data_IF_474302668093
#
_entry.id   IF_474302668093
#
_cell.length_a   1.000
_cell.length_b   1.000
_cell.length_c   1.000
_cell.angle_alpha   90.00
_cell.angle_beta   90.00
_cell.angle_gamma   90.00
#
_symmetry.space_group_name_H-M   'P 1'
#
loop_
_entity.id
_entity.type
_entity.pdbx_description
1 polymer ?
#
# COMPACT_ATOMS: atom_id res chain seq x y z
N UNK A 1 -3.00 11.79 -17.24
CA UNK A 1 -1.97 11.84 -16.08
C UNK A 1 -1.01 10.65 -15.83
N UNK A 2 -0.34 10.45 -15.85
CA UNK A 2 0.41 8.84 -15.76
C UNK A 2 1.56 9.36 -14.81
N UNK A 3 1.84 9.33 -13.15
CA UNK A 3 2.60 9.24 -12.28
C UNK A 3 3.41 7.87 -12.48
N UNK A 4 4.12 8.14 -13.28
CA UNK A 4 5.40 7.32 -13.24
C UNK A 4 6.59 7.68 -12.16
N UNK A 5 6.16 7.12 -10.92
CA UNK A 5 7.07 7.31 -9.94
C UNK A 5 8.48 6.21 -10.10
N UNK A 6 9.12 6.17 -10.95
CA UNK A 6 10.48 5.45 -11.47
C UNK A 6 11.73 5.63 -11.07
N UNK A 7 12.04 6.23 -10.04
CA UNK A 7 13.40 7.37 -10.04
C UNK A 7 14.50 5.85 -10.59
N UNK A 8 15.55 6.19 -11.17
CA UNK A 8 16.38 5.57 -11.95
C UNK A 8 17.66 5.10 -10.38
N UNK A 9 17.11 4.80 -9.50
CA UNK A 9 18.44 4.44 -8.36
C UNK A 9 17.21 3.45 -7.62
N UNK A 10 17.99 2.25 -7.12
CA UNK A 10 17.64 1.30 -6.22
C UNK A 10 16.52 1.18 -5.41
N UNK A 11 15.19 1.41 -6.00
CA UNK A 11 13.98 0.68 -5.99
C UNK A 11 14.25 -0.86 -5.64
N UNK A 12 14.78 -1.50 -4.87
CA UNK A 12 14.39 -2.74 -4.96
C UNK A 12 13.08 -3.39 -4.63
N UNK A 13 12.48 -3.25 -3.11
CA UNK A 13 11.05 -4.07 -2.70
C UNK A 13 10.28 -2.63 -2.79
N UNK A 14 10.54 -1.76 -2.70
CA UNK A 14 9.25 -0.78 -2.97
C UNK A 14 8.65 -0.51 -3.54
N UNK A 15 8.34 -1.34 -5.12
CA UNK A 15 7.34 -1.17 -5.96
C UNK A 15 6.31 -2.70 -5.29
N UNK A 16 7.33 -3.69 -4.68
CA UNK A 16 6.48 -4.88 -3.77
C UNK A 16 5.52 -4.46 -2.79
N UNK A 17 6.10 -3.43 -1.65
CA UNK A 17 5.25 -3.08 -0.67
C UNK A 17 3.92 -2.24 -1.31
N UNK A 18 4.21 -1.16 -2.12
CA UNK A 18 3.23 -0.17 -2.54
C UNK A 18 2.36 -1.17 -3.15
N UNK A 19 2.16 -2.62 -3.97
CA UNK A 19 1.14 -2.82 -4.39
C UNK A 19 0.51 -3.92 -3.55
N UNK A 20 1.70 -4.66 -2.70
CA UNK A 20 0.81 -5.45 -2.26
C UNK A 20 0.00 -4.57 -0.75
N UNK A 21 0.74 -3.02 -0.47
CA UNK A 21 0.07 -2.39 0.40
C UNK A 21 -1.65 -1.67 -0.21
N UNK A 22 -1.58 -1.60 -1.43
CA UNK A 22 -2.70 -1.22 -2.18
C UNK A 22 -3.75 -2.07 -2.35
N UNK A 23 -3.38 -3.29 -3.08
CA UNK A 23 -4.29 -4.78 -2.61
C UNK A 23 -5.00 -5.06 -0.91
N UNK A 24 -3.91 -4.64 -0.01
CA UNK A 24 -4.36 -4.82 1.87
C UNK A 24 -5.66 -3.42 2.02
N UNK A 25 -5.00 -2.21 1.32
CA UNK A 25 -6.12 -1.18 1.45
C UNK A 25 -7.69 -1.31 0.70
N UNK A 26 -7.08 -1.65 -0.86
CA UNK A 26 -8.46 -2.44 -1.43
C UNK A 26 -9.40 -3.38 -0.82
N UNK A 27 -8.90 -4.06 0.06
CA UNK A 27 -9.60 -5.30 0.90
C UNK A 27 -10.46 -4.63 1.44
N UNK A 28 -9.72 -3.67 2.86
CA UNK A 28 -9.86 -2.62 3.89
C UNK A 28 -11.11 -2.31 3.76
N UNK A 29 -11.00 -1.33 2.25
CA UNK A 29 -12.29 -0.55 1.94
C UNK A 29 -13.71 -1.13 0.60
N UNK A 30 -13.04 -2.30 0.59
CA UNK A 30 -14.24 -3.25 -0.14
C UNK A 30 -14.23 -2.55 -1.25
N UNK A 31 -12.97 -2.18 -1.87
CA UNK A 31 -12.56 -1.49 -3.07
C UNK A 31 -12.26 -2.68 -4.62
N UNK A 32 -12.72 -2.65 -5.45
CA UNK A 32 -12.05 -3.23 -6.02
C UNK A 32 -10.94 -3.29 -6.57
N UNK A 33 -9.88 -4.04 -6.38
CA UNK A 33 -8.60 -4.37 -6.72
C UNK A 33 -8.18 -4.37 -8.39
N UNK A 34 -8.21 -3.37 -9.34
CA UNK A 34 -8.04 -3.74 -11.12
C UNK A 34 -6.39 -3.41 -10.72
N UNK A 35 -5.71 -4.37 -11.62
CA UNK A 35 -4.60 -4.41 -12.46
C UNK A 35 -4.57 -3.96 -13.46
N UNK A 36 -3.97 -2.99 -13.88
CA UNK A 36 -3.41 -1.85 -14.65
C UNK A 36 -2.09 -3.02 -15.97
N UNK A 37 -2.56 -3.07 -17.31
CA UNK A 37 -1.76 -3.70 -17.87
C UNK A 37 -0.30 -2.88 -18.15
N UNK A 38 -0.04 -1.70 -17.63
CA UNK A 38 1.05 -0.88 -17.73
C UNK A 38 2.00 -1.07 -16.46
N UNK A 39 1.37 -1.87 -15.55
CA UNK A 39 2.37 -2.77 -14.46
C UNK A 39 3.25 -3.30 -14.41
N UNK A 40 3.20 -4.92 -15.93
CA UNK A 40 3.68 -5.87 -15.95
C UNK A 40 5.05 -5.65 -15.95
N UNK A 41 5.88 -4.23 -16.14
CA UNK A 41 7.27 -4.08 -16.95
C UNK A 41 8.00 -4.40 -15.65
N UNK A 42 7.83 -4.35 -14.79
CA UNK A 42 8.11 -4.56 -12.87
C UNK A 42 8.62 -6.24 -12.49
N UNK A 43 7.43 -6.79 -12.86
CA UNK A 43 7.43 -8.17 -12.94
C UNK A 43 8.17 -9.15 -13.15
N UNK A 44 9.37 -8.69 -14.43
CA UNK A 44 10.38 -9.68 -14.58
C UNK A 44 11.36 -9.09 -13.57
N UNK A 45 11.84 -8.48 -13.06
CA UNK A 45 12.75 -7.55 -12.33
C UNK A 45 11.75 -8.29 -11.04
N UNK A 46 11.14 -8.13 -10.15
CA UNK A 46 10.51 -9.06 -8.99
C UNK A 46 11.24 -10.48 -9.03
N UNK A 47 10.71 -10.96 -10.23
CA UNK A 47 11.29 -12.87 -10.09
C UNK A 47 12.73 -13.08 -10.17
N UNK A 48 13.69 -11.37 -10.70
CA UNK A 48 14.78 -12.22 -10.20
C UNK A 48 15.56 -11.71 -8.57
N UNK A 49 14.46 -10.57 -8.08
CA UNK A 49 14.79 -10.52 -6.51
C UNK A 49 14.34 -12.02 -5.71
N UNK A 50 12.81 -12.38 -6.26
CA UNK A 50 12.27 -13.77 -5.33
C UNK A 50 13.76 -14.82 -5.63
N UNK A 51 13.85 -15.39 -7.13
CA UNK A 51 15.14 -15.62 -7.24
C UNK A 51 16.47 -15.76 -6.55
N UNK A 52 16.87 -14.82 -6.57
CA UNK A 52 18.06 -14.55 -5.29
C UNK A 52 18.27 -14.81 -4.00
N UNK A 53 16.39 -13.68 -3.48
CA UNK A 53 16.15 -14.32 -2.11
C UNK A 53 14.30 -14.67 -2.03
N UNK A 54 14.23 -15.63 -1.33
CA UNK A 54 12.77 -16.40 -1.17
C UNK A 54 12.26 -15.36 -0.26
N UNK A 55 13.01 -15.01 0.87
CA UNK A 55 12.35 -14.25 1.94
C UNK A 55 11.61 -13.02 1.68
N UNK A 56 12.40 -12.24 0.98
CA UNK A 56 12.11 -10.65 0.01
C UNK A 56 10.71 -11.02 -0.15
N UNK A 57 9.81 -11.65 0.05
CA UNK A 57 8.47 -11.46 -0.02
C UNK A 57 7.73 -11.05 1.39
N UNK A 58 8.09 -11.51 2.19
CA UNK A 58 7.98 -11.95 3.81
C UNK A 58 8.30 -10.54 3.92
N UNK A 59 9.61 -10.08 3.74
CA UNK A 59 10.23 -8.52 4.03
C UNK A 59 9.01 -7.48 3.55
N UNK A 60 8.84 -7.28 2.37
CA UNK A 60 7.75 -6.35 1.78
C UNK A 60 6.35 -6.75 2.28
N UNK A 61 5.77 -8.00 2.66
CA UNK A 61 4.48 -7.90 3.22
C UNK A 61 4.53 -7.39 4.41
N UNK A 62 5.55 -7.29 5.13
CA UNK A 62 5.23 -6.77 6.84
C UNK A 62 6.04 -5.38 7.17
N UNK A 63 6.18 -4.84 5.45
CA UNK A 63 6.24 -3.13 5.47
C UNK A 63 5.34 -2.73 4.73
N UNK A 64 4.46 -2.96 3.50
CA UNK A 64 3.21 -2.98 3.28
C UNK A 64 2.10 -3.04 4.70
N UNK A 65 2.27 -4.01 5.67
CA UNK A 65 1.32 -4.01 6.91
C UNK A 65 1.60 -3.03 8.15
N UNK A 66 3.10 -2.75 7.83
CA UNK A 66 3.16 -1.39 8.52
C UNK A 66 2.78 -0.25 8.06
N UNK A 67 2.99 0.07 6.61
CA UNK A 67 2.48 0.70 5.73
C UNK A 67 0.52 1.10 6.05
N UNK A 68 0.09 0.23 5.66
CA UNK A 68 -1.58 0.24 6.10
C UNK A 68 -1.85 0.18 7.51
N UNK A 69 -1.87 0.08 8.67
CA UNK A 69 -1.60 0.12 9.66
C UNK A 69 -1.47 1.37 10.22
N UNK A 70 0.22 2.78 9.56
CA UNK A 70 -0.26 3.55 9.48
C UNK A 70 -1.27 4.77 8.71
N UNK A 71 -1.73 4.49 7.85
CA UNK A 71 -2.53 5.10 6.93
C UNK A 71 -3.92 4.90 7.63
N UNK A 72 -3.86 3.70 8.27
CA UNK A 72 -5.50 3.29 9.39
C UNK A 72 -5.74 3.98 10.44
N UNK A 73 -4.65 3.96 11.31
CA UNK A 73 -4.55 5.36 12.54
C UNK A 73 -5.02 6.82 12.04
N UNK A 74 -4.79 7.40 10.87
CA UNK A 74 -5.26 8.91 10.73
C UNK A 74 -6.87 8.30 10.39
N UNK A 75 -7.36 7.48 10.15
CA UNK A 75 -8.75 7.50 9.78
C UNK A 75 -9.54 7.27 11.27
N UNK A 76 -8.77 6.76 12.38
CA UNK A 76 -9.05 6.58 13.82
C UNK A 76 -9.02 7.83 14.30
N UNK A 77 -8.54 8.65 14.38
CA UNK A 77 -8.12 10.06 14.78
C UNK A 77 -9.67 11.06 13.89
N UNK A 78 -9.65 10.72 12.57
CA UNK A 78 -10.68 11.26 12.25
C UNK A 78 -12.23 11.02 12.47
N UNK A 79 -11.81 9.55 12.72
CA UNK A 79 -13.51 9.34 13.74
C UNK A 79 -13.54 9.94 14.71
N UNK A 80 -12.54 10.10 15.59
CA UNK A 80 -12.75 10.69 16.76
C UNK A 80 -13.23 12.09 16.97
N UNK A 81 -12.62 13.10 16.01
CA UNK A 81 -12.82 13.68 15.67
C UNK A 81 -14.15 14.60 15.50
N UNK A 82 -14.39 14.13 14.42
CA UNK A 82 -16.40 13.93 14.25
C UNK A 82 -16.73 13.24 15.04
N UNK A 83 -16.97 12.41 15.94
CA UNK A 83 -17.71 11.86 16.66
C UNK A 83 -18.29 13.14 18.18
N UNK A 84 -16.72 13.83 18.31
CA UNK A 84 -16.78 14.49 19.31
C UNK A 84 -17.50 15.99 18.73
N UNK A 85 -17.05 16.44 17.41
CA UNK A 85 -17.96 17.31 16.81
C UNK A 85 -19.34 17.13 16.79
N UNK A 86 -19.63 15.54 16.46
CA UNK A 86 -21.63 15.39 16.24
C UNK A 86 -21.82 15.67 17.40
N UNK A 87 -21.33 15.11 18.63
CA UNK A 87 -21.50 15.18 20.00
C UNK A 87 -22.18 16.47 20.80
N UNK A 88 -21.28 17.56 20.36
CA UNK A 88 -21.16 18.88 20.30
C UNK A 88 -22.52 19.80 19.49
N UNK A 89 -23.03 19.31 18.50
CA UNK A 89 -24.02 19.94 17.64
C UNK A 89 -25.04 18.98 18.50
N UNK A 90 -24.95 17.93 19.01
CA UNK A 90 -26.90 17.35 19.51
C UNK A 90 -26.77 17.77 20.87
N UNK A 91 -26.19 18.66 21.73
CA UNK A 91 -26.36 19.17 22.85
C UNK A 91 -27.09 20.77 22.39
#
# INVERSE_FOLDING_TARGET
>A
MVFTFQPPLLAGLSGYCAEIGAGLCCADLRLPNRLHDSHASYVGHWLSILKADKTAIIHAAAKAEQALAYLKSFNASAASDRQVEQAARAA
#
